data_IF_408080920085
#
_entry.id   IF_408080920085
#
_cell.length_a   1.000
_cell.length_b   1.000
_cell.length_c   1.000
_cell.angle_alpha   90.00
_cell.angle_beta   90.00
_cell.angle_gamma   90.00
#
_symmetry.space_group_name_H-M   'P 1'
#
loop_
_entity.id
_entity.type
_entity.pdbx_description
1 polymer ?
#
# COMPACT_ATOMS: atom_id res chain seq x y z
N UNK A 1 -22.46 -3.73 40.17
CA UNK A 1 -21.48 -3.71 38.48
C UNK A 1 -22.41 -4.22 37.54
N UNK A 2 -22.53 -3.01 36.73
CA UNK A 2 -23.10 -3.28 35.49
C UNK A 2 -22.27 -3.91 34.65
N UNK A 3 -23.09 -5.14 34.09
CA UNK A 3 -22.65 -5.59 32.69
C UNK A 3 -23.24 -4.68 31.50
N UNK A 4 -21.35 -4.93 31.17
CA UNK A 4 -21.25 -3.62 30.12
C UNK A 4 -21.63 -4.05 29.18
N UNK A 5 -22.75 -3.72 28.00
CA UNK A 5 -23.21 -4.38 27.18
C UNK A 5 -22.70 -4.74 25.96
N UNK A 6 -22.61 -5.83 25.39
CA UNK A 6 -21.90 -6.14 24.27
C UNK A 6 -21.63 -5.20 23.26
N UNK A 7 -21.00 -4.02 22.95
CA UNK A 7 -20.90 -3.13 22.17
C UNK A 7 -20.40 -4.73 20.83
N UNK A 8 -20.49 -4.75 19.48
CA UNK A 8 -20.54 -5.46 18.76
C UNK A 8 -19.01 -5.32 18.11
N UNK A 9 -18.00 -6.54 18.50
CA UNK A 9 -16.50 -6.11 18.88
C UNK A 9 -16.08 -5.83 17.81
N UNK A 10 -15.62 -4.51 16.91
CA UNK A 10 -14.90 -3.80 16.07
C UNK A 10 -13.91 -4.87 15.76
N UNK A 11 -13.44 -5.99 16.66
CA UNK A 11 -12.11 -6.95 16.22
C UNK A 11 -12.79 -8.66 16.36
N UNK A 12 -12.14 -8.66 15.31
CA UNK A 12 -12.49 -9.95 14.55
C UNK A 12 -12.34 -11.13 16.08
N UNK A 13 -11.17 -11.08 16.44
CA UNK A 13 -11.22 -12.16 17.90
C UNK A 13 -10.06 -11.17 19.04
N UNK A 14 -10.19 -11.77 20.07
CA UNK A 14 -9.83 -10.85 21.28
C UNK A 14 -8.20 -11.28 21.23
N UNK A 15 -7.54 -10.04 21.65
CA UNK A 15 -6.08 -10.15 21.10
C UNK A 15 -5.06 -11.12 22.21
N UNK A 16 -5.55 -10.74 23.41
CA UNK A 16 -5.00 -11.89 24.24
C UNK A 16 -5.53 -13.49 24.42
N UNK A 17 -6.19 -13.63 23.51
CA UNK A 17 -6.47 -15.60 23.47
C UNK A 17 -5.35 -15.76 22.19
N UNK A 18 -4.53 -14.72 21.54
CA UNK A 18 -3.55 -15.23 19.97
C UNK A 18 -2.64 -15.59 20.76
N UNK A 19 -1.82 -15.60 22.20
CA UNK A 19 -0.86 -16.76 22.58
C UNK A 19 -0.87 -16.94 24.25
N UNK A 20 -0.55 -18.31 25.07
CA UNK A 20 -0.89 -18.37 26.15
C UNK A 20 0.22 -16.66 26.61
N UNK A 21 -0.47 -16.63 28.17
CA UNK A 21 0.18 -15.85 28.93
C UNK A 21 1.70 -15.82 29.36
N UNK A 22 1.86 -17.10 28.99
CA UNK A 22 3.31 -17.94 29.80
C UNK A 22 3.78 -17.70 28.52
N UNK A 23 3.60 -17.36 27.37
CA UNK A 23 4.44 -17.14 25.73
C UNK A 23 4.88 -15.73 25.79
N UNK A 24 4.15 -14.34 26.66
CA UNK A 24 4.34 -13.29 26.35
C UNK A 24 4.98 -12.31 27.79
N UNK A 25 6.21 -12.59 27.84
CA UNK A 25 7.17 -12.10 29.14
C UNK A 25 6.55 -10.24 28.95
N UNK A 26 6.19 -9.57 28.02
CA UNK A 26 5.74 -8.44 28.18
C UNK A 26 4.94 -7.98 26.82
N UNK A 27 3.65 -7.08 27.13
CA UNK A 27 2.61 -6.81 26.32
C UNK A 27 2.52 -5.48 25.90
N UNK A 28 2.51 -4.70 24.54
CA UNK A 28 2.50 -3.86 24.05
C UNK A 28 1.42 -3.43 22.86
N UNK A 29 0.63 -2.60 23.30
CA UNK A 29 -0.31 -2.33 22.22
C UNK A 29 0.78 -0.98 20.93
N UNK A 30 0.97 -1.79 19.69
CA UNK A 30 1.20 -1.09 18.94
C UNK A 30 0.55 0.55 19.13
N UNK A 31 1.22 1.72 18.74
CA UNK A 31 0.71 3.02 18.77
C UNK A 31 -0.70 3.09 18.24
N UNK A 32 -1.86 2.79 18.62
CA UNK A 32 -3.11 2.99 18.17
C UNK A 32 -3.24 4.73 17.65
N UNK A 33 -3.83 5.23 16.78
CA UNK A 33 -4.30 6.25 16.05
C UNK A 33 -5.61 7.30 16.49
N UNK A 34 -5.94 7.31 17.44
CA UNK A 34 -6.60 8.24 17.58
C UNK A 34 -6.78 9.82 17.99
N UNK A 35 -7.23 10.54 17.36
CA UNK A 35 -6.60 11.77 17.71
C UNK A 35 -5.76 12.48 17.87
N UNK A 36 -4.44 13.33 17.43
CA UNK A 36 -3.81 14.60 18.03
C UNK A 36 -2.26 14.15 19.06
N UNK A 37 -1.90 13.24 19.23
CA UNK A 37 -0.83 13.34 19.52
C UNK A 37 0.70 12.65 18.95
N UNK A 38 2.32 13.49 18.90
CA UNK A 38 3.13 13.32 17.94
C UNK A 38 3.85 11.95 17.79
N UNK A 39 3.38 11.71 16.63
CA UNK A 39 3.52 9.85 15.97
C UNK A 39 5.17 10.12 15.79
N UNK A 40 5.71 9.14 16.80
CA UNK A 40 6.97 8.37 17.04
C UNK A 40 6.69 7.10 17.02
N UNK A 41 7.93 6.35 16.96
CA UNK A 41 8.35 5.10 16.92
C UNK A 41 8.81 5.35 18.27
N UNK A 42 8.32 3.93 18.73
CA UNK A 42 9.08 3.54 19.96
C UNK A 42 10.06 2.45 20.20
N UNK A 43 11.01 2.89 20.88
CA UNK A 43 11.91 1.60 21.34
C UNK A 43 11.24 0.94 22.60
N UNK A 44 11.34 -0.31 22.57
CA UNK A 44 10.73 -1.06 23.46
C UNK A 44 12.41 -1.73 23.86
N UNK A 45 12.25 -2.68 25.10
CA UNK A 45 13.70 -3.43 25.06
C UNK A 45 13.35 -4.23 25.94
N UNK A 46 13.54 -5.72 25.08
CA UNK A 46 13.24 -6.93 25.85
C UNK A 46 14.02 -7.41 26.22
N UNK A 47 13.94 -8.08 27.10
CA UNK A 47 15.31 -8.41 28.30
C UNK A 47 15.87 -9.89 28.00
N UNK A 48 17.13 -9.85 28.32
CA UNK A 48 17.95 -11.37 28.41
C UNK A 48 16.44 -12.36 28.62
N UNK A 49 16.68 -13.44 27.35
CA UNK A 49 16.21 -14.44 27.79
C UNK A 49 14.34 -14.24 27.82
N UNK A 50 13.45 -13.63 27.58
CA UNK A 50 12.40 -12.71 27.40
C UNK A 50 11.91 -12.69 26.01
N UNK A 51 10.61 -12.82 25.62
CA UNK A 51 10.12 -12.28 24.41
C UNK A 51 8.82 -11.50 24.73
N UNK A 52 8.27 -10.24 23.64
CA UNK A 52 7.83 -9.23 23.53
C UNK A 52 6.41 -9.94 22.88
N UNK A 53 5.28 -9.45 23.02
CA UNK A 53 4.35 -9.39 22.53
C UNK A 53 3.28 -8.01 22.20
N UNK A 54 3.33 -7.95 20.51
CA UNK A 54 2.83 -6.52 20.29
C UNK A 54 1.93 -6.75 19.19
N UNK A 55 0.44 -6.03 19.71
CA UNK A 55 -0.65 -6.09 18.91
C UNK A 55 -1.00 -4.90 18.10
N UNK A 56 -1.87 -5.13 17.28
CA UNK A 56 -1.93 -4.34 15.80
C UNK A 56 -0.90 -4.47 14.61
N UNK A 57 -1.09 -3.27 13.58
CA UNK A 57 -0.36 -3.23 13.00
C UNK A 57 1.06 -2.60 13.26
N UNK A 58 2.35 -2.94 12.63
CA UNK A 58 3.36 -2.18 13.21
C UNK A 58 4.77 -2.21 11.82
N UNK A 59 5.25 -1.47 11.90
CA UNK A 59 6.20 -1.53 11.00
C UNK A 59 7.27 -1.93 12.30
N UNK A 60 8.71 -2.99 12.28
CA UNK A 60 9.39 -2.65 13.31
C UNK A 60 10.92 -2.66 12.63
N UNK A 61 12.09 -2.54 13.56
CA UNK A 61 13.19 -2.96 13.20
C UNK A 61 14.35 -2.94 14.44
N UNK A 62 15.49 -3.73 14.36
CA UNK A 62 16.75 -3.75 15.52
C UNK A 62 17.85 -3.98 14.93
N UNK A 63 18.64 -3.76 15.44
CA UNK A 63 20.16 -3.84 15.31
C UNK A 63 20.60 -5.69 15.24
N UNK A 64 19.54 -6.19 16.53
CA UNK A 64 20.13 -7.45 16.42
C UNK A 64 19.24 -8.36 15.77
N UNK A 65 19.16 -9.97 15.59
CA UNK A 65 18.73 -10.76 14.50
C UNK A 65 17.61 -10.98 15.67
N UNK A 66 16.05 -11.09 14.90
CA UNK A 66 15.03 -11.73 15.84
C UNK A 66 14.67 -12.67 15.21
N UNK A 67 13.28 -13.21 16.19
CA UNK A 67 11.97 -14.23 14.96
C UNK A 67 10.73 -13.51 15.45
N UNK A 68 10.23 -13.41 14.65
CA UNK A 68 8.53 -13.01 14.93
C UNK A 68 7.52 -14.08 14.36
N UNK A 69 6.59 -14.48 15.54
CA UNK A 69 5.76 -15.23 15.60
C UNK A 69 4.50 -14.19 15.60
N UNK A 70 3.64 -14.47 14.33
CA UNK A 70 2.69 -13.63 14.21
C UNK A 70 1.39 -14.39 14.40
N UNK A 71 0.48 -14.30 14.70
CA UNK A 71 -1.11 -14.45 14.82
C UNK A 71 -2.23 -13.63 13.99
N UNK A 72 -2.30 -13.37 13.23
CA UNK A 72 -3.36 -13.27 12.20
C UNK A 72 -5.19 -13.64 12.47
N UNK A 73 -5.99 -12.80 13.06
CA UNK A 73 -7.36 -13.68 12.59
C UNK A 73 -7.91 -13.45 10.95
N UNK A 74 -8.07 -14.49 10.59
CA UNK A 74 -8.58 -15.09 9.42
C UNK A 74 -9.94 -15.72 9.20
N UNK A 75 -10.69 -15.18 8.58
CA UNK A 75 -12.17 -15.24 8.56
C UNK A 75 -12.35 -16.99 7.92
N UNK A 76 -13.43 -17.30 8.88
CA UNK A 76 -13.22 -19.02 8.32
C UNK A 76 -15.17 -19.27 8.52
N UNK A 77 -15.17 -20.01 8.07
CA UNK A 77 -17.31 -20.58 7.85
C UNK A 77 -17.48 -20.40 9.59
N UNK A 78 -16.81 -20.70 10.51
CA UNK A 78 -17.55 -20.59 11.83
C UNK A 78 -16.71 -19.29 12.65
N UNK A 79 -16.58 -18.32 11.96
CA UNK A 79 -16.22 -17.17 12.39
C UNK A 79 -14.88 -17.06 12.31
N UNK A 80 -13.99 -16.15 12.98
CA UNK A 80 -12.61 -16.18 13.23
C UNK A 80 -11.50 -16.88 13.51
N UNK A 81 -10.25 -17.71 12.92
CA UNK A 81 -9.43 -18.28 13.59
C UNK A 81 -7.80 -17.45 13.65
N UNK A 82 -7.02 -18.04 14.38
CA UNK A 82 -5.73 -17.59 14.37
C UNK A 82 -5.18 -18.32 13.44
N UNK A 83 -4.52 -17.73 12.33
CA UNK A 83 -3.44 -18.05 10.95
C UNK A 83 -2.22 -17.41 11.95
N UNK A 84 -1.02 -18.70 12.23
CA UNK A 84 0.41 -18.26 12.44
C UNK A 84 0.96 -18.06 10.97
N UNK A 85 1.92 -17.22 11.34
CA UNK A 85 2.82 -16.94 10.18
C UNK A 85 4.11 -16.53 11.18
N UNK A 86 5.45 -17.26 10.63
CA UNK A 86 6.52 -17.13 11.42
C UNK A 86 7.11 -16.30 10.48
N UNK A 87 8.68 -15.30 10.29
CA UNK A 87 9.67 -14.78 9.78
C UNK A 87 10.40 -14.09 10.88
N UNK A 88 12.08 -14.33 9.89
CA UNK A 88 12.96 -13.58 10.43
C UNK A 88 13.12 -12.33 10.00
N UNK A 89 13.80 -11.15 11.25
CA UNK A 89 14.14 -9.90 10.76
C UNK A 89 13.00 -9.24 9.99
N UNK A 90 11.86 -9.75 10.28
CA UNK A 90 10.80 -9.14 9.45
C UNK A 90 10.62 -7.53 9.93
N UNK A 91 10.07 -6.65 8.96
CA UNK A 91 9.88 -5.32 8.92
C UNK A 91 8.36 -5.11 9.24
N UNK A 92 8.00 -5.44 8.72
CA UNK A 92 6.55 -5.59 9.04
C UNK A 92 5.24 -6.26 9.39
N UNK A 93 4.25 -6.13 10.47
CA UNK A 93 3.25 -7.03 10.79
C UNK A 93 1.95 -6.72 10.41
N UNK A 94 1.38 -6.36 9.52
CA UNK A 94 -0.06 -6.15 8.93
C UNK A 94 -1.34 -7.01 9.09
N UNK A 95 -2.37 -6.42 9.79
CA UNK A 95 -3.19 -6.89 9.91
C UNK A 95 -3.96 -6.89 8.82
N UNK A 96 -5.74 -7.18 8.42
CA UNK A 96 -6.32 -7.26 7.45
C UNK A 96 -7.30 -6.39 7.56
N UNK A 97 -8.43 -5.48 6.54
CA UNK A 97 -9.53 -5.29 6.71
C UNK A 97 -10.92 -6.01 6.43
N UNK A 98 -11.46 -6.74 7.47
CA UNK A 98 -12.92 -7.51 6.30
C UNK A 98 -13.96 -6.19 6.31
N UNK A 99 -14.85 -6.46 5.46
CA UNK A 99 -15.65 -5.94 5.42
C UNK A 99 -17.21 -6.66 5.61
N UNK A 100 -18.16 -6.46 6.47
CA UNK A 100 -19.18 -6.98 6.39
C UNK A 100 -20.57 -5.99 5.97
N UNK A 101 -21.73 -6.05 5.41
CA UNK A 101 -22.82 -5.99 5.20
C UNK A 101 -23.63 -6.05 5.65
N UNK A 102 -24.35 -5.60 6.62
CA UNK A 102 -25.25 -5.92 7.47
C UNK A 102 -26.80 -6.19 6.43
N UNK A 103 -27.42 -7.01 7.00
CA UNK A 103 -28.51 -7.63 6.07
C UNK A 103 -30.03 -6.97 6.14
N UNK A 104 -29.79 -6.15 7.48
CA UNK A 104 -30.85 -5.25 8.00
C UNK A 104 -30.74 -3.90 7.88
N UNK A 105 -29.50 -3.07 7.31
CA UNK A 105 -29.09 -2.17 7.26
C UNK A 105 -29.48 -0.99 5.80
N UNK A 106 -30.21 -0.44 5.50
CA UNK A 106 -29.98 0.26 4.65
C UNK A 106 -28.83 1.00 3.74
N UNK A 107 -28.09 1.11 4.63
CA UNK A 107 -26.62 1.50 4.71
C UNK A 107 -25.43 1.64 5.62
N UNK A 108 -25.44 0.55 6.37
CA UNK A 108 -24.95 -0.16 7.56
C UNK A 108 -23.80 -0.85 6.97
N UNK A 109 -22.65 -0.60 6.85
CA UNK A 109 -21.45 -1.79 6.47
C UNK A 109 -20.93 -1.42 7.94
N UNK A 110 -19.92 -2.72 8.20
CA UNK A 110 -18.67 -2.45 9.58
C UNK A 110 -17.67 -2.78 8.66
N UNK A 111 -16.38 -2.16 9.13
CA UNK A 111 -15.17 -2.46 8.52
C UNK A 111 -14.55 -3.40 9.82
N UNK A 112 -14.15 -4.46 9.70
CA UNK A 112 -13.68 -5.32 11.01
C UNK A 112 -11.97 -5.38 10.86
N UNK A 113 -11.28 -4.81 11.61
CA UNK A 113 -10.18 -4.74 11.32
C UNK A 113 -9.83 -5.94 12.28
N UNK A 114 -9.19 -7.09 11.62
CA UNK A 114 -8.37 -8.36 11.98
C UNK A 114 -7.25 -7.42 12.10
N UNK A 115 -6.98 -6.93 13.72
CA UNK A 115 -5.85 -6.65 14.43
C UNK A 115 -4.89 -7.92 14.50
N UNK A 116 -3.22 -8.07 14.01
CA UNK A 116 -2.62 -9.08 14.34
C UNK A 116 -2.32 -8.84 16.05
N UNK A 117 -1.76 -10.29 16.34
CA UNK A 117 -0.34 -10.20 17.61
C UNK A 117 0.34 -10.77 17.07
N UNK A 118 1.87 -10.34 17.32
CA UNK A 118 2.82 -10.58 16.52
C UNK A 118 3.75 -10.93 18.42
N UNK A 119 4.56 -12.31 18.34
CA UNK A 119 5.63 -12.31 19.55
C UNK A 119 6.47 -12.37 18.59
N UNK A 120 8.11 -11.47 19.49
CA UNK A 120 9.24 -10.82 19.06
C UNK A 120 10.31 -11.58 19.91
N UNK A 121 10.99 -12.43 19.22
CA UNK A 121 11.55 -13.58 20.00
C UNK A 121 13.42 -12.86 19.71
N UNK A 122 14.12 -12.32 20.38
CA UNK A 122 15.36 -12.14 20.22
C UNK A 122 16.35 -13.51 19.83
N UNK A 123 16.85 -13.57 18.38
CA UNK A 123 17.83 -14.54 18.39
C UNK A 123 18.69 -14.79 19.45
N UNK A 124 19.51 -13.75 19.78
CA UNK A 124 20.57 -13.81 20.81
C UNK A 124 19.62 -13.61 22.41
N UNK A 125 19.81 -14.72 23.31
CA UNK A 125 18.59 -15.39 24.05
C UNK A 125 19.95 -14.74 25.44
N UNK A 126 20.89 -14.34 25.02
CA UNK A 126 21.82 -14.00 26.17
C UNK A 126 22.29 -12.28 26.50
N UNK A 127 21.63 -11.68 25.53
CA UNK A 127 21.55 -10.54 25.60
C UNK A 127 20.13 -9.34 26.11
N UNK A 128 20.17 -8.08 25.87
CA UNK A 128 18.71 -7.37 25.72
C UNK A 128 19.02 -7.51 24.41
N UNK A 129 17.37 -7.17 23.73
CA UNK A 129 17.32 -6.97 22.60
C UNK A 129 16.43 -5.62 22.50
N UNK A 130 17.01 -4.35 21.69
CA UNK A 130 16.27 -3.04 21.79
C UNK A 130 15.77 -3.07 20.08
N UNK A 131 14.02 -3.32 20.11
CA UNK A 131 13.23 -2.57 18.73
C UNK A 131 12.71 -1.97 18.82
N UNK A 132 12.37 -0.78 17.81
CA UNK A 132 11.73 0.41 17.50
C UNK A 132 10.36 -0.04 16.24
N UNK A 133 9.35 0.53 16.68
CA UNK A 133 8.06 0.24 16.80
C UNK A 133 7.77 1.26 15.99
N UNK A 134 6.98 1.27 15.19
CA UNK A 134 5.80 2.26 14.44
C UNK A 134 4.80 1.79 14.28
N UNK A 135 3.55 1.96 15.10
CA UNK A 135 2.29 1.50 14.22
C UNK A 135 1.82 1.89 13.31
N UNK A 136 1.12 1.53 12.22
CA UNK A 136 0.63 1.97 11.05
C UNK A 136 -0.72 1.24 10.74
N UNK A 137 -1.48 1.91 9.87
CA UNK A 137 -2.97 1.68 8.89
C UNK A 137 -2.24 0.42 8.15
N UNK A 138 -2.43 -0.78 7.97
CA UNK A 138 -2.91 -1.87 6.73
C UNK A 138 -3.57 -0.86 5.86
N UNK A 139 -2.95 -1.05 4.33
CA UNK A 139 -3.84 -0.42 3.41
C UNK A 139 -5.41 -1.21 3.03
N UNK A 140 -6.48 -1.19 2.44
CA UNK A 140 -7.53 -1.92 2.22
C UNK A 140 -8.20 -1.35 1.05
N UNK A 141 -8.44 -2.65 0.42
CA UNK A 141 -9.28 -2.36 -1.00
C UNK A 141 -10.87 -3.01 -0.85
N UNK A 142 -11.73 -2.14 -1.27
CA UNK A 142 -13.11 -3.20 -0.94
C UNK A 142 -13.89 -2.84 -1.76
N UNK A 143 -14.22 -4.44 -2.48
CA UNK A 143 -15.05 -4.03 -3.69
C UNK A 143 -16.58 -5.25 -3.72
N UNK A 144 -17.39 -3.80 -3.76
CA UNK A 144 -18.74 -4.79 -3.11
C UNK A 144 -20.18 -3.78 -3.89
N UNK A 145 -20.91 -4.61 -3.27
CA UNK A 145 -22.53 -3.93 -3.85
C UNK A 145 -23.43 -4.03 -3.01
N UNK A 146 -24.29 -2.83 -2.91
CA UNK A 146 -25.19 -2.60 -1.98
C UNK A 146 -26.48 -2.02 -3.17
N UNK A 147 -27.88 -2.76 -2.63
CA UNK A 147 -28.91 -2.35 -2.80
C UNK A 147 -29.84 -1.15 -2.14
N UNK A 148 -29.93 0.11 -2.05
CA UNK A 148 -30.22 1.23 -1.91
C UNK A 148 -31.79 1.77 -2.61
N UNK A 149 -32.47 1.36 -1.69
CA UNK A 149 -33.64 1.99 -2.37
C UNK A 149 -34.06 1.44 -3.94
N UNK A 150 -34.12 0.27 -3.92
CA UNK A 150 -34.10 -0.82 -5.40
C UNK A 150 -33.27 -0.15 -6.24
N UNK A 151 -32.22 0.55 -6.10
CA UNK A 151 -31.34 1.19 -7.02
C UNK A 151 -30.14 -0.15 -6.71
N UNK A 152 -29.57 -0.70 -7.68
CA UNK A 152 -27.88 -1.07 -7.59
C UNK A 152 -26.63 -0.58 -7.27
N UNK A 153 -26.14 -0.21 -6.56
CA UNK A 153 -24.99 0.26 -6.40
C UNK A 153 -23.43 -0.43 -5.93
N UNK A 154 -22.95 -0.11 -7.35
CA UNK A 154 -21.20 -0.37 -6.75
C UNK A 154 -20.06 0.37 -6.03
N UNK A 155 -20.06 -0.39 -5.48
CA UNK A 155 -18.73 0.37 -4.63
C UNK A 155 -17.28 -0.24 -4.35
N UNK A 156 -16.11 0.96 -4.75
CA UNK A 156 -15.19 0.58 -4.83
C UNK A 156 -14.21 1.28 -3.89
N UNK A 157 -14.39 0.71 -2.76
CA UNK A 157 -13.33 1.79 -1.35
C UNK A 157 -11.99 1.59 -1.63
N UNK A 158 -11.20 2.25 -1.68
CA UNK A 158 -9.35 2.43 -1.32
C UNK A 158 -8.84 2.93 -0.04
N UNK A 159 -8.06 2.24 0.16
CA UNK A 159 -7.28 3.15 1.45
C UNK A 159 -5.97 2.96 1.43
N UNK A 160 -5.25 3.23 0.62
CA UNK A 160 -4.02 3.23 0.73
C UNK A 160 -2.79 3.58 1.64
N UNK A 161 -1.64 3.16 2.34
CA UNK A 161 -0.95 3.69 3.30
C UNK A 161 0.39 3.49 2.28
N UNK A 162 0.96 4.80 2.37
CA UNK A 162 2.93 4.78 1.98
C UNK A 162 3.31 5.35 3.37
N UNK A 163 3.97 4.43 2.98
CA UNK A 163 4.99 4.77 4.24
C UNK A 163 6.58 4.99 3.58
N UNK A 164 7.39 6.20 4.27
CA UNK A 164 8.91 6.11 3.73
C UNK A 164 9.65 6.35 5.05
N UNK A 165 10.68 5.52 5.39
CA UNK A 165 12.00 6.21 6.53
C UNK A 165 13.12 6.75 6.31
N UNK A 166 13.11 6.79 4.25
CA UNK A 166 13.98 8.21 3.90
C UNK A 166 14.60 9.39 4.31
N UNK A 167 15.88 9.92 4.41
CA UNK A 167 16.03 10.98 5.06
C UNK A 167 15.64 12.06 4.11
N UNK A 168 15.55 12.00 2.55
CA UNK A 168 14.75 12.74 1.52
C UNK A 168 13.78 12.08 0.75
N UNK A 169 12.64 12.38 0.22
CA UNK A 169 11.88 11.29 -0.56
C UNK A 169 10.73 12.41 -0.88
N UNK A 170 9.40 11.90 -1.80
CA UNK A 170 8.19 12.39 -1.83
C UNK A 170 6.92 11.65 -1.59
N UNK A 171 6.06 11.71 -1.00
CA UNK A 171 4.74 10.68 -1.68
C UNK A 171 3.71 11.49 -2.44
N UNK A 172 2.68 10.74 -3.19
CA UNK A 172 1.73 11.45 -4.09
C UNK A 172 0.39 11.32 -2.53
N UNK A 173 -0.01 11.85 -2.18
CA UNK A 173 -1.19 11.74 -0.91
C UNK A 173 -2.40 12.44 -1.65
N UNK A 174 -3.70 11.47 -2.51
CA UNK A 174 -4.53 12.18 -3.39
C UNK A 174 -5.75 11.26 -2.63
N UNK A 175 -6.50 11.91 -3.71
CA UNK A 175 -8.25 11.39 -3.80
C UNK A 175 -8.34 10.76 -5.17
N UNK A 176 -8.35 10.15 -5.57
CA UNK A 176 -9.21 9.31 -6.62
C UNK A 176 -10.72 9.31 -6.29
N UNK A 177 -11.68 10.07 -6.88
CA UNK A 177 -13.37 9.86 -6.55
C UNK A 177 -13.71 9.95 -8.10
N UNK A 178 -14.29 8.72 -8.38
CA UNK A 178 -14.90 8.46 -9.81
C UNK A 178 -16.35 7.85 -9.45
N UNK A 179 -17.62 8.75 -10.04
CA UNK A 179 -18.91 7.87 -10.18
C UNK A 179 -19.31 7.87 -11.52
N UNK A 180 -19.25 6.27 -12.23
CA UNK A 180 -19.30 6.12 -13.45
C UNK A 180 -21.39 5.75 -13.29
N UNK A 181 -21.88 6.27 -14.73
CA UNK A 181 -23.12 5.76 -15.42
C UNK A 181 -24.35 6.21 -13.87
N UNK A 182 -24.25 7.18 -12.56
CA UNK A 182 -25.03 7.66 -12.07
C UNK A 182 -26.87 7.93 -12.81
N UNK A 183 -27.41 6.56 -12.96
CA UNK A 183 -28.63 6.79 -12.98
C UNK A 183 -29.91 6.59 -11.83
N UNK A 184 -30.70 6.56 -12.31
CA UNK A 184 -31.95 6.00 -11.54
C UNK A 184 -32.00 4.96 -10.72
N UNK A 185 -31.24 4.23 -11.83
CA UNK A 185 -31.14 2.47 -11.20
C UNK A 185 -29.57 2.10 -10.59
N UNK A 186 -29.07 3.17 -10.11
CA UNK A 186 -27.84 2.33 -9.96
C UNK A 186 -26.60 3.09 -10.47
N UNK A 187 -25.49 3.05 -10.09
CA UNK A 187 -24.01 3.37 -10.72
C UNK A 187 -23.08 2.92 -10.17
N UNK A 188 -22.02 2.85 -9.99
CA UNK A 188 -20.39 2.74 -10.19
C UNK A 188 -19.64 4.13 -9.42
N UNK A 189 -19.19 3.74 -7.78
CA UNK A 189 -18.78 4.32 -7.10
C UNK A 189 -17.27 4.13 -6.70
N UNK A 190 -16.02 4.53 -7.02
CA UNK A 190 -14.57 4.33 -6.89
C UNK A 190 -14.35 5.58 -6.11
N UNK A 191 -13.75 5.29 -4.99
CA UNK A 191 -12.99 5.98 -4.04
C UNK A 191 -11.75 5.66 -3.26
N UNK A 192 -10.62 6.13 -3.75
CA UNK A 192 -9.45 5.09 -3.44
C UNK A 192 -8.74 6.76 -2.68
N UNK A 193 -8.44 6.85 -1.28
CA UNK A 193 -7.48 7.57 -0.27
C UNK A 193 -6.10 6.99 -0.40
N UNK A 194 -4.97 7.90 -0.57
CA UNK A 194 -3.67 7.64 -0.25
C UNK A 194 -2.96 8.24 0.49
N UNK A 195 -2.94 7.70 1.78
CA UNK A 195 -2.09 8.36 3.03
C UNK A 195 -0.80 8.31 2.88
N UNK A 196 0.21 9.09 3.78
CA UNK A 196 1.40 9.08 3.76
C UNK A 196 2.04 9.50 5.43
N UNK A 197 3.19 8.58 5.58
CA UNK A 197 3.92 8.22 6.79
C UNK A 197 5.67 8.79 6.42
N UNK A 198 6.13 9.81 6.67
CA UNK A 198 7.44 10.09 6.65
C UNK A 198 7.70 10.07 8.17
N UNK A 199 8.70 8.95 8.48
CA UNK A 199 9.45 9.16 9.64
C UNK A 199 10.91 8.93 9.08
N UNK A 200 11.92 9.50 10.46
CA UNK A 200 13.39 9.33 11.08
C UNK A 200 13.50 10.04 11.64
N UNK A 201 14.90 9.42 12.49
CA UNK A 201 15.35 10.06 13.22
C UNK A 201 15.92 11.47 13.60
N UNK A 202 15.84 11.85 12.21
CA UNK A 202 16.74 13.20 12.37
C UNK A 202 15.33 14.36 11.37
N UNK A 203 15.52 15.72 12.11
CA UNK A 203 14.33 16.68 11.49
C UNK A 203 14.38 16.72 10.01
N UNK A 204 13.15 16.59 9.59
CA UNK A 204 13.09 16.90 7.92
C UNK A 204 12.26 18.04 8.05
N UNK A 205 12.43 19.19 6.72
CA UNK A 205 11.66 19.99 6.42
C UNK A 205 10.46 19.23 5.53
N UNK A 206 9.07 19.46 5.52
CA UNK A 206 8.08 18.76 4.65
C UNK A 206 7.39 20.36 4.00
N UNK A 207 7.36 20.04 2.88
CA UNK A 207 6.57 21.10 1.64
C UNK A 207 5.82 20.35 1.08
N UNK A 208 4.81 20.71 0.14
CA UNK A 208 3.78 20.43 -0.33
C UNK A 208 3.54 21.56 -1.83
N UNK A 209 2.57 20.65 -3.10
CA UNK A 209 2.65 20.67 -4.28
C UNK A 209 0.77 20.04 -4.21
N UNK A 210 -0.14 21.50 -4.28
CA UNK A 210 -1.75 20.68 -4.37
C UNK A 210 -2.49 20.73 -5.53
N UNK A 211 -3.24 19.78 -6.40
CA UNK A 211 -3.89 20.37 -7.19
C UNK A 211 -4.78 20.84 -6.90
N UNK A 212 -5.93 21.72 -7.65
CA UNK A 212 -7.00 22.32 -7.48
C UNK A 212 -7.65 21.61 -7.10
N UNK A 213 -8.86 21.83 -5.99
CA UNK A 213 -9.60 20.94 -4.67
C UNK A 213 -9.23 19.70 -4.28
N UNK A 214 -7.81 19.06 -4.23
CA UNK A 214 -7.30 18.69 -3.59
C UNK A 214 -7.03 19.55 -2.48
N UNK A 215 -7.54 18.47 -0.86
CA UNK A 215 -6.95 18.91 0.09
C UNK A 215 -6.01 17.70 1.05
N UNK A 216 -5.45 18.60 2.07
CA UNK A 216 -4.89 17.15 3.03
C UNK A 216 -4.79 17.90 4.22
N UNK A 217 -4.29 17.13 5.44
CA UNK A 217 -4.41 17.30 6.63
C UNK A 217 -2.93 16.90 7.01
N UNK A 218 -2.15 17.68 8.30
CA UNK A 218 -0.58 16.63 8.52
C UNK A 218 -1.11 16.56 10.13
N UNK A 219 -0.51 15.62 10.90
CA UNK A 219 0.22 15.78 12.43
C UNK A 219 0.74 17.42 12.74
N UNK A 220 1.31 17.97 11.91
CA UNK A 220 2.14 18.89 12.12
C UNK A 220 0.96 20.10 11.98
N UNK A 221 0.08 20.11 11.15
CA UNK A 221 -0.53 21.30 11.10
C UNK A 221 -1.76 20.61 10.82
N UNK A 222 -3.26 20.87 11.59
CA UNK A 222 -4.79 20.46 11.37
C UNK A 222 -5.27 22.32 11.10
N UNK A 223 -4.51 22.44 9.54
CA UNK A 223 -5.15 23.78 8.99
C UNK A 223 -5.04 23.41 7.20
N UNK A 224 -6.83 23.86 7.23
CA UNK A 224 -6.68 23.73 5.39
C UNK A 224 -5.96 24.41 4.96
N UNK A 225 -4.98 23.71 3.64
CA UNK A 225 -4.13 24.47 2.92
C UNK A 225 -4.65 24.94 1.93
N UNK A 226 -4.79 26.40 1.98
CA UNK A 226 -5.45 27.03 0.93
C UNK A 226 -4.61 27.23 -0.50
N UNK A 227 -2.47 27.75 -0.10
CA UNK A 227 -1.93 27.74 -1.30
C UNK A 227 -1.73 26.81 -2.03
N UNK A 228 -1.15 26.87 -3.34
CA UNK A 228 -1.24 25.50 -4.02
C UNK A 228 0.17 24.50 -3.70
N UNK A 229 1.29 25.61 -2.89
CA UNK A 229 2.43 24.94 -2.86
C UNK A 229 2.34 25.71 -1.39
N UNK A 230 3.60 25.01 -0.43
CA UNK A 230 4.25 25.71 0.80
C UNK A 230 4.93 24.89 1.79
N UNK A 231 5.19 25.52 2.51
CA UNK A 231 5.72 24.46 3.78
C UNK A 231 4.92 23.93 4.72
N UNK A 232 4.97 23.15 4.93
CA UNK A 232 4.07 21.76 6.57
C UNK A 232 4.93 22.07 7.60
N UNK A 233 5.91 22.53 7.63
CA UNK A 233 6.59 22.34 8.76
C UNK A 233 8.01 21.42 8.98
N UNK A 234 8.45 21.68 10.26
CA UNK A 234 9.35 20.56 10.48
C UNK A 234 9.41 19.65 11.33
N UNK A 235 9.73 18.01 11.16
CA UNK A 235 10.06 17.29 12.46
C UNK A 235 10.61 16.10 11.74
N UNK A 236 10.31 15.06 12.82
CA UNK A 236 11.29 13.34 13.11
C UNK A 236 10.25 13.01 11.99
N UNK A 237 8.84 13.02 11.96
CA UNK A 237 8.18 11.98 11.78
C UNK A 237 6.64 12.95 11.35
N UNK A 238 6.19 12.36 10.23
CA UNK A 238 4.52 13.32 10.06
C UNK A 238 3.81 12.26 9.07
N UNK A 239 2.69 12.41 9.73
CA UNK A 239 1.57 11.57 9.09
C UNK A 239 0.62 12.73 7.98
N UNK A 240 -0.40 12.36 7.07
CA UNK A 240 -0.17 13.13 5.64
C UNK A 240 -1.92 12.36 5.22
N UNK A 241 -3.18 13.08 5.59
CA UNK A 241 -4.31 12.24 5.24
C UNK A 241 -4.98 12.86 4.23
N UNK A 242 -5.18 12.58 2.83
CA UNK A 242 -5.90 13.33 1.93
C UNK A 242 -7.42 13.61 2.09
N UNK A 243 -8.13 14.60 1.60
CA UNK A 243 -9.82 14.53 2.27
C UNK A 243 -9.73 15.41 0.52
N UNK A 244 -10.83 15.47 0.14
CA UNK A 244 -11.49 16.57 -0.69
C UNK A 244 -11.53 18.07 -0.26
N UNK A 245 -11.88 19.26 -0.72
CA UNK A 245 -11.52 20.48 -0.11
C UNK A 245 -12.73 21.17 -0.41
N UNK A 246 -13.54 20.77 -0.13
CA UNK A 246 -15.16 21.13 -0.33
C UNK A 246 -15.00 22.54 -0.09
N UNK A 247 -14.49 23.34 0.29
CA UNK A 247 -14.94 24.64 0.79
C UNK A 247 -14.43 25.05 -0.70
N UNK A 248 -12.93 24.95 -1.29
CA UNK A 248 -12.80 25.34 -2.93
C UNK A 248 -14.20 25.08 -3.69
N UNK A 249 -14.36 23.41 -3.70
CA UNK A 249 -15.43 23.37 -4.50
C UNK A 249 -16.68 23.84 -4.56
N UNK A 250 -17.02 24.35 -3.53
CA UNK A 250 -18.16 25.11 -3.51
C UNK A 250 -17.92 26.83 -3.57
N UNK A 251 -16.85 27.50 -3.93
CA UNK A 251 -16.41 28.62 -3.74
C UNK A 251 -16.32 28.38 -5.16
N UNK A 252 -15.73 27.48 -6.27
CA UNK A 252 -15.07 27.53 -7.45
C UNK A 252 -15.77 26.38 -7.71
N UNK A 253 -17.16 25.74 -8.04
CA UNK A 253 -17.40 24.85 -8.27
C UNK A 253 -16.90 24.96 -10.25
N UNK A 254 -16.53 23.49 -10.78
CA UNK A 254 -16.67 23.32 -12.27
C UNK A 254 -17.70 23.39 -12.69
N UNK A 255 -17.47 23.74 -13.86
CA UNK A 255 -18.38 24.76 -14.90
C UNK A 255 -19.59 23.17 -15.43
N UNK A 256 -19.20 21.98 -15.37
CA UNK A 256 -20.29 20.73 -15.09
C UNK A 256 -19.73 20.01 -14.08
N UNK A 257 -20.36 19.76 -13.14
CA UNK A 257 -20.29 18.03 -12.52
C UNK A 257 -19.55 17.19 -12.82
N UNK A 258 -18.27 17.45 -12.16
CA UNK A 258 -17.19 16.24 -12.47
C UNK A 258 -17.69 14.47 -12.01
N UNK A 259 -17.61 13.91 -12.73
CA UNK A 259 -17.84 12.09 -12.67
C UNK A 259 -16.71 11.50 -11.82
N UNK A 260 -15.70 12.87 -12.31
CA UNK A 260 -14.27 11.68 -11.51
C UNK A 260 -13.51 13.15 -11.23
N UNK A 261 -12.78 13.03 -9.95
CA UNK A 261 -11.96 13.96 -9.60
C UNK A 261 -10.40 12.85 -9.15
N UNK A 262 -9.51 13.47 -9.79
CA UNK A 262 -8.08 12.62 -9.90
C UNK A 262 -7.22 13.78 -9.18
N UNK A 263 -7.14 13.52 -7.30
CA UNK A 263 -6.87 14.75 -6.40
C UNK A 263 -5.34 14.74 -6.43
N UNK A 264 -3.90 15.19 -6.93
CA UNK A 264 -3.09 14.95 -6.26
C UNK A 264 -2.95 16.09 -5.39
N UNK A 265 -1.92 15.11 -3.94
CA UNK A 265 -1.03 16.34 -3.31
C UNK A 265 0.50 15.55 -3.26
N UNK A 266 1.26 16.37 -3.74
CA UNK A 266 2.88 15.48 -3.56
C UNK A 266 3.40 16.86 -2.50
N UNK A 267 3.49 15.56 -1.68
CA UNK A 267 4.38 15.97 -0.50
C UNK A 267 5.95 15.08 -0.54
N UNK A 268 6.55 16.85 -0.03
CA UNK A 268 8.23 16.70 -0.37
C UNK A 268 8.81 16.63 1.11
N UNK A 269 9.90 15.79 0.93
CA UNK A 269 10.93 16.11 2.74
C UNK A 269 11.70 15.91 2.03
N UNK A 270 12.64 16.60 2.92
CA UNK A 270 14.65 16.52 3.00
C UNK A 270 14.84 17.18 4.25
N UNK A 271 16.34 16.81 4.70
CA UNK A 271 16.61 16.97 5.85
C UNK A 271 16.93 18.59 6.14
N UNK A 272 16.62 19.14 7.00
CA UNK A 272 17.55 20.38 7.34
C UNK A 272 18.58 20.92 7.77
N UNK A 273 19.10 21.93 7.10
CA UNK A 273 20.66 22.20 7.29
C UNK A 273 20.87 22.05 8.71
N UNK A 274 20.30 22.29 9.90
CA UNK A 274 20.77 22.10 11.32
C UNK A 274 20.90 20.76 11.77
N UNK A 275 20.05 19.77 10.68
CA UNK A 275 20.22 18.36 11.17
C UNK A 275 21.32 17.62 10.34
N UNK A 276 21.73 18.75 9.51
CA UNK A 276 23.48 18.30 8.98
C UNK A 276 24.58 18.55 10.18
N UNK A 277 24.57 19.70 10.62
CA UNK A 277 25.52 20.15 11.44
C UNK A 277 25.53 20.03 12.74
N UNK A 278 24.58 19.86 13.62
CA UNK A 278 24.23 19.11 14.85
C UNK A 278 24.21 17.53 15.03
N UNK A 279 24.77 16.90 15.90
CA UNK A 279 24.72 15.78 16.52
C UNK A 279 25.48 14.95 16.21
N UNK A 280 26.86 14.80 16.45
CA UNK A 280 27.46 14.03 16.86
C UNK A 280 27.52 13.03 18.08
N UNK A 281 26.65 13.98 19.25
CA UNK A 281 26.94 14.24 20.75
C UNK A 281 25.42 13.36 21.26
N UNK A 282 24.87 13.13 20.03
CA UNK A 282 23.16 12.53 20.93
C UNK A 282 22.71 11.20 19.49
N UNK A 283 23.33 10.56 18.96
CA UNK A 283 22.67 9.91 17.95
C UNK A 283 21.86 8.91 19.05
N UNK A 284 20.50 9.71 18.78
CA UNK A 284 19.45 8.41 18.69
C UNK A 284 19.33 7.16 18.01
N UNK A 285 19.66 6.48 18.55
CA UNK A 285 19.89 4.62 17.39
C UNK A 285 18.63 4.84 17.14
N UNK A 286 18.92 4.72 15.36
CA UNK A 286 17.77 4.47 14.47
C UNK A 286 18.14 3.41 13.45
N UNK A 287 17.23 2.52 13.96
CA UNK A 287 17.06 0.67 13.38
C UNK A 287 16.58 0.75 12.30
N UNK A 288 15.75 1.47 11.72
CA UNK A 288 15.07 1.21 10.80
C UNK A 288 16.02 0.93 9.82
N UNK A 289 15.92 0.94 8.74
CA UNK A 289 16.74 0.45 7.10
C UNK A 289 15.52 1.89 6.34
N UNK A 290 16.30 2.33 5.26
CA UNK A 290 15.72 3.29 4.48
C UNK A 290 15.25 2.54 3.49
N UNK A 291 13.80 2.78 3.13
CA UNK A 291 12.91 2.33 1.95
C UNK A 291 11.51 3.21 1.85
N UNK A 292 11.15 2.46 0.98
CA UNK A 292 9.66 3.55 0.78
C UNK A 292 8.91 2.35 0.38
N UNK A 293 7.71 2.25 0.83
CA UNK A 293 6.23 1.07 0.74
C UNK A 293 5.13 1.22 0.75
N UNK A 294 4.69 0.81 0.08
CA UNK A 294 2.95 0.98 -0.27
C UNK A 294 2.58 -0.17 0.28
N UNK A 295 1.93 -0.35 1.74
CA UNK A 295 1.53 -1.29 2.42
C UNK A 295 0.62 -2.65 1.92
N UNK A 296 0.87 -3.24 2.83
CA UNK A 296 0.01 -4.40 1.54
C UNK A 296 -1.96 -4.08 2.67
N UNK A 297 -2.39 -4.75 1.34
CA UNK A 297 -4.48 -4.86 1.27
C UNK A 297 -4.40 -6.19 2.38
N UNK A 298 -3.05 -7.28 2.12
CA UNK A 298 -3.81 -8.64 2.81
C UNK A 298 -2.48 -8.15 4.35
N UNK A 299 -3.17 -8.81 5.07
CA UNK A 299 -2.30 -9.79 6.43
C UNK A 299 -1.32 -10.45 6.49
N UNK A 300 -0.75 -9.71 7.18
CA UNK A 300 0.67 -10.76 7.11
C UNK A 300 2.17 -10.46 7.25
N UNK A 301 3.19 -11.10 7.38
CA UNK A 301 4.02 -10.44 7.80
C UNK A 301 5.43 -10.10 6.65
N UNK A 302 6.27 -9.02 6.57
CA UNK A 302 6.63 -8.31 5.83
C UNK A 302 8.29 -8.25 6.12
N UNK A 303 9.16 -8.46 4.72
CA UNK A 303 10.49 -7.66 4.76
C UNK A 303 11.00 -6.41 3.62
N UNK A 304 12.07 -6.09 3.99
CA UNK A 304 12.47 -4.98 3.28
C UNK A 304 11.73 -5.06 1.51
N UNK A 305 11.79 -6.46 1.21
CA UNK A 305 12.29 -7.04 -0.19
C UNK A 305 10.43 -7.15 -0.55
N UNK A 306 10.02 -7.41 0.39
CA UNK A 306 7.79 -7.68 0.08
C UNK A 306 7.38 -6.91 0.51
N UNK A 307 7.72 -5.96 1.41
CA UNK A 307 6.89 -4.92 2.00
C UNK A 307 5.82 -3.72 0.83
N UNK A 308 6.30 -3.66 -0.38
CA UNK A 308 6.42 -3.00 -1.24
C UNK A 308 4.99 -3.62 -2.25
N UNK A 309 3.92 -3.55 -1.70
CA UNK A 309 2.88 -4.24 -2.56
C UNK A 309 2.07 -3.13 -3.36
N UNK A 310 1.81 -3.86 -4.51
CA UNK A 310 0.96 -2.90 -5.72
C UNK A 310 -0.55 -3.26 -4.88
N UNK A 311 -0.40 -2.15 -4.74
CA UNK A 311 -2.39 -1.49 -4.50
C UNK A 311 -3.45 -1.91 -5.63
N UNK A 312 -4.57 -2.87 -5.35
CA UNK A 312 -5.62 -2.80 -5.96
C UNK A 312 -6.21 -1.76 -6.45
N UNK A 313 -6.48 -1.53 -8.41
CA UNK A 313 -6.54 -0.60 -8.85
C UNK A 313 -5.45 0.87 -9.04
N UNK A 314 -4.22 0.47 -8.32
CA UNK A 314 -3.28 0.70 -9.40
C UNK A 314 -3.11 0.41 -10.73
N UNK A 315 -3.66 1.31 -11.57
CA UNK A 315 -3.43 1.15 -12.99
C UNK A 315 -2.33 1.49 -13.17
N UNK A 316 -1.09 0.69 -12.69
CA UNK A 316 0.57 0.85 -12.81
C UNK A 316 0.77 0.90 -14.73
N UNK A 317 0.66 1.93 -14.96
CA UNK A 317 1.38 2.51 -16.62
C UNK A 317 2.41 1.45 -16.38
N UNK A 318 2.22 0.87 -17.54
CA UNK A 318 3.72 -0.45 -17.59
C UNK A 318 4.72 0.34 -17.15
N UNK A 319 5.64 -0.70 -16.18
CA UNK A 319 7.08 -0.22 -15.62
C UNK A 319 7.92 0.45 -16.25
N UNK A 320 8.63 1.89 -16.42
CA UNK A 320 9.24 2.32 -17.34
C UNK A 320 9.98 1.12 -18.18
N UNK A 321 10.66 0.57 -17.44
CA UNK A 321 11.80 -0.65 -17.63
C UNK A 321 10.79 -1.75 -18.63
N UNK A 322 9.87 -2.01 -18.42
CA UNK A 322 9.13 -3.06 -19.27
C UNK A 322 8.57 -2.29 -20.41
N UNK A 323 8.47 -1.18 -20.91
CA UNK A 323 8.41 -0.62 -22.01
C UNK A 323 9.55 -0.42 -22.92
N UNK A 324 10.58 -0.27 -22.31
CA UNK A 324 11.78 -0.31 -22.75
C UNK A 324 12.75 -1.34 -23.53
N UNK A 325 12.31 -2.68 -22.58
CA UNK A 325 12.47 -3.82 -22.89
C UNK A 325 11.96 -4.51 -24.15
N UNK A 326 10.43 -3.89 -24.13
CA UNK A 326 9.60 -4.56 -25.24
C UNK A 326 10.00 -3.79 -26.57
N UNK A 327 10.53 -2.43 -26.23
CA UNK A 327 11.05 -1.20 -27.41
C UNK A 327 12.26 -2.67 -28.01
N UNK A 328 12.70 -2.84 -27.06
CA UNK A 328 14.39 -3.45 -27.89
C UNK A 328 14.11 -4.92 -28.47
N UNK A 329 13.07 -5.58 -28.24
CA UNK A 329 12.65 -7.06 -28.18
C UNK A 329 12.31 -6.65 -30.08
N UNK A 330 11.65 -5.51 -30.12
CA UNK A 330 10.36 -4.98 -31.67
C UNK A 330 11.86 -4.69 -32.46
N UNK A 331 12.80 -4.18 -31.74
CA UNK A 331 13.88 -3.78 -32.99
C UNK A 331 14.75 -4.70 -33.64
N UNK A 332 15.18 -5.96 -32.11
CA UNK A 332 15.43 -7.17 -32.74
C UNK A 332 14.93 -7.76 -34.14
N UNK A 333 13.68 -7.75 -33.32
CA UNK A 333 12.77 -8.75 -34.48
C UNK A 333 12.62 -8.00 -35.82
N UNK A 334 12.39 -6.57 -35.89
CA UNK A 334 12.41 -5.87 -36.96
C UNK A 334 14.29 -5.88 -37.42
N UNK A 335 15.34 -6.00 -37.12
CA UNK A 335 16.61 -6.24 -37.51
C UNK A 335 16.68 -7.68 -38.37
N UNK A 336 15.98 -8.44 -37.98
CA UNK A 336 16.28 -10.15 -38.02
C UNK A 336 15.63 -10.28 -38.83
N UNK A 337 14.48 -9.83 -39.41
CA UNK A 337 13.13 -10.22 -40.67
C UNK A 337 14.57 -8.84 -41.58
N UNK A 338 14.69 -8.00 -41.64
CA UNK A 338 15.71 -7.27 -42.10
C UNK A 338 16.73 -7.74 -42.97
N UNK A 339 17.42 -8.47 -41.84
CA UNK A 339 18.77 -9.45 -42.27
C UNK A 339 18.49 -10.49 -42.71
N UNK A 340 17.15 -11.10 -43.10
CA UNK A 340 16.27 -12.33 -43.38
C UNK A 340 16.48 -11.89 -45.12
N UNK A 341 15.53 -10.53 -45.31
CA UNK A 341 15.17 -10.68 -46.39
C UNK A 341 16.50 -9.75 -47.40
N UNK A 342 17.08 -8.98 -46.79
CA UNK A 342 18.62 -8.66 -47.45
C UNK A 342 19.26 -9.73 -47.76
N UNK A 343 19.25 -10.84 -47.24
CA UNK A 343 19.85 -12.58 -46.97
C UNK A 343 19.45 -13.33 -48.49
N UNK A 344 18.18 -13.17 -48.30
CA UNK A 344 17.70 -14.15 -49.25
C UNK A 344 17.22 -12.77 -51.15
N UNK A 345 17.00 -11.51 -50.80
CA UNK A 345 16.63 -11.25 -52.19
C UNK A 345 17.96 -10.26 -52.68
N UNK A 346 18.96 -9.93 -51.77
CA UNK A 346 20.40 -9.40 -51.91
C UNK A 346 21.55 -9.99 -51.98
N UNK A 347 21.62 -11.18 -51.49
CA UNK A 347 22.70 -12.01 -51.04
C UNK A 347 22.45 -13.35 -51.93
N UNK A 348 21.43 -14.01 -51.56
CA UNK A 348 21.11 -15.34 -52.28
C UNK A 348 20.84 -15.07 -54.33
N UNK A 349 22.05 -15.05 -54.78
CA UNK A 349 21.70 -14.85 -56.05
C UNK A 349 20.97 -16.04 -56.54
N UNK A 350 20.05 -15.65 -57.14
CA UNK A 350 18.80 -16.69 -58.41
C UNK A 350 20.00 -17.42 -59.10
N UNK A 351 20.46 -19.16 -58.75
CA UNK A 351 20.52 -20.00 -59.77
C UNK A 351 19.76 -19.80 -60.75
N UNK A 352 20.14 -19.18 -62.02
CA UNK A 352 19.68 -19.48 -62.93
C UNK A 352 19.88 -20.77 -63.77
N UNK A 353 18.72 -21.15 -63.81
CA UNK A 353 18.95 -22.51 -64.68
C UNK A 353 17.96 -24.04 -64.37
N UNK A 354 16.70 -24.44 -64.91
CA UNK A 354 16.86 -25.42 -65.61
C UNK A 354 15.21 -25.72 -66.58
N UNK A 355 14.93 -25.50 -67.73
CA UNK A 355 13.62 -25.63 -68.65
C UNK A 355 13.19 -26.72 -68.21
N UNK A 356 11.92 -26.97 -67.68
CA UNK A 356 11.45 -28.73 -67.69
C UNK A 356 11.14 -28.55 -69.42
N UNK A 357 11.23 -29.71 -69.65
CA UNK A 357 10.69 -29.70 -71.05
C UNK A 357 9.26 -30.06 -71.47
N UNK A 358 8.76 -29.50 -72.34
CA UNK A 358 8.16 -30.24 -73.59
C UNK A 358 7.48 -31.63 -73.22
N UNK A 359 6.04 -32.01 -72.95
CA UNK A 359 5.82 -33.40 -73.38
C UNK A 359 4.38 -34.14 -72.50
N UNK A 360 3.85 -33.88 -73.84
CA UNK A 360 3.20 -35.02 -73.94
C UNK A 360 1.31 -34.59 -72.85
N UNK A 361 0.37 -33.99 -73.79
CA UNK A 361 -0.94 -34.53 -74.06
C UNK A 361 -1.41 -35.94 -73.68
N UNK A 362 -2.21 -36.49 -72.95
CA UNK A 362 -3.15 -37.34 -73.56
C UNK A 362 -4.62 -37.39 -72.40
N UNK A 363 -5.46 -36.86 -73.01
CA UNK A 363 -6.92 -36.33 -72.94
C UNK A 363 -7.80 -37.72 -72.80
N UNK A 364 -8.45 -38.07 -71.69
CA UNK A 364 -9.49 -38.65 -71.46
C UNK A 364 -10.52 -38.55 -70.17
N UNK A 365 -11.22 -37.80 -70.60
CA UNK A 365 -12.68 -38.12 -69.49
C UNK A 365 -13.71 -38.79 -70.61
N UNK A 366 -15.09 -39.07 -70.28
CA UNK A 366 -15.19 -39.71 -69.13
C UNK A 366 -16.21 -40.61 -69.21
N UNK A 367 -17.08 -41.45 -68.58
CA UNK A 367 -18.42 -41.98 -68.16
C UNK A 367 -18.73 -42.62 -66.85
N UNK A 368 -19.67 -42.07 -66.19
CA UNK A 368 -20.38 -43.04 -65.43
C UNK A 368 -20.28 -43.22 -64.20
#
# INVERSE_FOLDING_TARGET
MAQSGDFPSIYALKPWTAFEESECDSYYIAPDYSYGLKYNYKTIVIPKGKNACVEGSFILASKSNYKVISKIPENSSKGYTWKKIEYDNALAALGAVDFKVDDDSIVGYHLIYRKPVTKIIPNDQNSETKVQILGVNPSYYIDLTLNVLDSKYHFKLGYKTEVSSKPEDSFNVYINWKINDASQKGGDIEEVIVNGIAFYNKEREFSYERSKYAGFTSSLEWKDQTAMEGIIGKAKTAIFYAWLNLKELGTDPPSKPKSEYNLDNKISFKLTSSASADDEEEETEFFFPEFHASLSTEGGVFDKDNIDQKFPGDKSKFPVWAIVVIVIVVILVVAAIVGVCVYFFVIKPKKVGASPSDGGNEQKEPNN
#
